data_IF_718201346726
#
_entry.id   IF_718201346726
#
_cell.length_a   1.000
_cell.length_b   1.000
_cell.length_c   1.000
_cell.angle_alpha   90.00
_cell.angle_beta   90.00
_cell.angle_gamma   90.00
#
_symmetry.space_group_name_H-M   'P 1'
#
loop_
_entity.id
_entity.type
_entity.pdbx_description
1 polymer ?
#
# COMPACT_ATOMS: atom_id res chain seq x y z
N UNK A 1 15.37 -27.67 7.03
CA UNK A 1 15.84 -26.13 7.29
C UNK A 1 14.56 -25.03 6.66
N UNK A 2 14.11 -24.53 7.26
CA UNK A 2 13.80 -23.50 7.22
C UNK A 2 14.08 -22.47 6.26
N UNK A 3 13.78 -22.04 5.07
CA UNK A 3 14.37 -21.36 4.40
C UNK A 3 13.87 -19.60 4.81
N UNK A 4 15.04 -19.26 5.50
CA UNK A 4 14.92 -17.88 5.95
C UNK A 4 15.01 -17.00 4.73
N UNK A 5 13.29 -16.43 4.56
CA UNK A 5 13.59 -15.24 3.91
C UNK A 5 14.01 -13.95 4.29
N UNK A 6 14.89 -13.51 3.99
CA UNK A 6 15.37 -12.11 4.08
C UNK A 6 14.39 -11.13 3.83
N UNK A 7 14.05 -10.47 4.93
CA UNK A 7 13.17 -9.30 5.33
C UNK A 7 13.82 -8.38 4.07
N UNK A 8 13.53 -8.00 3.35
CA UNK A 8 13.11 -6.78 2.25
C UNK A 8 13.74 -5.45 3.47
N UNK A 9 14.05 -4.34 2.98
CA UNK A 9 14.44 -3.13 3.79
C UNK A 9 12.93 -2.85 4.31
N UNK A 10 13.06 -2.29 5.56
CA UNK A 10 11.72 -1.98 5.92
C UNK A 10 10.50 -1.14 5.53
N UNK A 11 9.68 -1.55 4.56
CA UNK A 11 8.98 -0.56 3.99
C UNK A 11 9.16 1.15 4.51
N UNK A 12 9.65 2.36 4.61
CA UNK A 12 9.38 3.39 4.78
C UNK A 12 8.46 4.32 4.64
N UNK A 13 7.41 4.72 5.72
CA UNK A 13 5.88 5.29 5.45
C UNK A 13 6.11 6.24 3.87
N UNK A 14 4.99 5.74 3.38
CA UNK A 14 4.98 6.79 2.08
C UNK A 14 3.22 7.43 2.38
N UNK A 15 3.75 8.82 1.61
CA UNK A 15 2.39 9.77 1.46
C UNK A 15 1.77 9.06 0.15
N UNK A 16 0.08 8.89 0.14
CA UNK A 16 -0.64 8.42 -0.77
C UNK A 16 -2.05 9.14 -1.01
N UNK A 17 -2.03 9.61 -2.23
CA UNK A 17 -3.72 10.32 -2.38
C UNK A 17 -4.53 9.37 -3.00
N UNK A 18 -5.52 9.36 -2.08
CA UNK A 18 -6.55 7.89 -2.00
C UNK A 18 -7.61 8.78 -3.43
N UNK A 19 -7.67 7.33 -4.52
CA UNK A 19 -8.35 8.34 -5.45
C UNK A 19 -9.68 8.10 -5.85
N UNK A 20 -9.96 6.74 -5.30
CA UNK A 20 -11.28 5.82 -4.61
C UNK A 20 -11.40 5.15 -3.70
N UNK A 21 -12.46 4.34 -3.62
CA UNK A 21 -13.27 3.28 -2.57
C UNK A 21 -13.29 1.97 -3.15
N UNK A 22 -12.89 0.64 -3.18
CA UNK A 22 -13.27 -0.03 -3.20
C UNK A 22 -14.50 -0.97 -2.52
N UNK A 23 -14.83 -1.95 -2.98
CA UNK A 23 -16.19 -3.17 -2.66
C UNK A 23 -15.92 -3.12 -0.97
N UNK A 24 -14.72 -3.67 -0.62
CA UNK A 24 -14.37 -3.58 1.22
C UNK A 24 -14.18 -2.29 1.96
N UNK A 25 -14.92 -1.41 1.14
CA UNK A 25 -14.46 0.03 1.64
C UNK A 25 -12.64 0.76 1.92
N UNK A 26 -11.96 -0.04 1.16
CA UNK A 26 -10.85 0.32 1.01
C UNK A 26 -9.96 1.34 0.47
N UNK A 27 -9.06 2.36 0.48
CA UNK A 27 -8.69 3.24 0.13
C UNK A 27 -7.70 2.94 -0.91
N UNK A 28 -8.54 3.44 -2.24
CA UNK A 28 -7.45 2.97 -3.34
C UNK A 28 -6.19 4.17 -3.99
N UNK A 29 -5.31 4.01 -3.59
CA UNK A 29 -4.33 4.97 -4.53
C UNK A 29 -3.08 4.35 -5.22
N UNK A 30 -2.35 5.04 -6.23
CA UNK A 30 -1.60 4.75 -7.03
C UNK A 30 -0.06 5.66 -6.44
N UNK A 31 0.51 5.05 -6.66
CA UNK A 31 2.13 4.82 -6.12
C UNK A 31 3.01 5.50 -7.44
N UNK A 32 4.10 6.15 -6.99
CA UNK A 32 4.89 6.33 -8.09
C UNK A 32 5.31 5.71 -9.33
N UNK A 33 5.50 4.84 -8.71
CA UNK A 33 5.80 3.25 -9.32
C UNK A 33 4.55 2.68 -10.61
N UNK A 34 3.98 3.27 -10.57
CA UNK A 34 2.73 2.69 -11.00
C UNK A 34 1.65 1.58 -10.43
N UNK A 35 2.35 1.02 -9.24
CA UNK A 35 1.35 -0.01 -8.42
C UNK A 35 0.49 0.92 -7.85
N UNK A 36 -0.81 -0.48 -7.67
CA UNK A 36 -2.00 -0.03 -7.02
C UNK A 36 -1.95 -0.49 -5.23
N UNK A 37 -1.96 0.35 -4.81
CA UNK A 37 -1.90 0.19 -3.26
C UNK A 37 -3.71 0.50 -2.19
N UNK A 38 -3.30 -0.42 -1.74
CA UNK A 38 -5.05 -0.48 -0.71
C UNK A 38 -4.48 -0.10 -0.10
N UNK A 39 -5.14 0.83 0.67
CA UNK A 39 -4.94 1.37 1.96
C UNK A 39 -6.34 1.33 3.15
N UNK A 40 -6.48 0.51 4.32
CA UNK A 40 -7.61 0.15 5.44
C UNK A 40 -7.95 1.54 5.55
N UNK A 41 -9.26 2.12 5.94
CA UNK A 41 -9.46 3.04 6.19
C UNK A 41 -9.61 4.41 5.75
N UNK A 42 -9.07 4.78 4.58
CA UNK A 42 -8.84 5.69 3.89
C UNK A 42 -10.17 6.49 3.29
N UNK A 43 -10.21 7.66 3.36
CA UNK A 43 -11.30 8.15 2.03
C UNK A 43 -10.85 8.56 0.98
N UNK A 44 -11.74 8.75 0.15
CA UNK A 44 -11.58 9.57 -1.40
C UNK A 44 -11.42 10.79 -1.16
N UNK A 45 -10.14 11.15 -1.68
CA UNK A 45 -9.49 13.09 -1.67
C UNK A 45 -8.83 13.09 -0.27
N UNK A 46 -8.42 11.95 0.29
CA UNK A 46 -7.66 12.60 1.75
C UNK A 46 -5.99 11.58 1.06
N UNK A 47 -5.50 12.35 2.32
CA UNK A 47 -3.58 12.28 1.90
C UNK A 47 -3.53 11.89 2.85
N UNK A 48 -3.10 10.78 3.03
CA UNK A 48 -2.36 9.82 4.12
C UNK A 48 -1.11 8.75 4.17
N UNK A 49 -0.70 8.86 5.46
CA UNK A 49 0.59 8.40 5.15
C UNK A 49 0.66 6.61 5.81
N UNK A 50 1.11 5.78 4.68
CA UNK A 50 1.03 4.22 4.85
C UNK A 50 2.38 3.42 4.96
N UNK A 51 2.28 2.21 5.71
CA UNK A 51 3.50 1.47 4.96
C UNK A 51 2.91 0.19 4.55
N UNK A 52 4.01 -0.15 2.98
CA UNK A 52 3.59 -1.17 2.04
C UNK A 52 3.87 -2.27 2.77
N UNK A 53 3.28 -3.06 3.53
CA UNK A 53 3.92 -4.66 4.45
C UNK A 53 3.91 -5.53 3.04
N UNK A 54 3.26 -5.58 2.02
CA UNK A 54 3.31 -7.59 1.23
C UNK A 54 2.87 -5.96 -0.17
N UNK A 55 4.45 -6.63 -0.79
CA UNK A 55 3.96 -6.81 -2.69
C UNK A 55 3.86 -7.60 -3.00
N UNK A 56 2.84 -7.85 -3.64
CA UNK A 56 2.39 -9.24 -4.56
C UNK A 56 3.72 -8.79 -5.53
N UNK A 57 4.56 -10.23 -5.92
CA UNK A 57 5.05 -9.76 -7.10
C UNK A 57 4.58 -10.74 -7.96
N UNK A 58 4.01 -10.56 -9.23
CA UNK A 58 3.66 -11.03 -9.96
C UNK A 58 4.79 -11.97 -11.21
#
# INVERSE_FOLDING_TARGET
>A
MARNKVKGPEPAPKEYVIDSLDIEAQGVARAEDGKVVFIDGALPGERVTAITRRSKNN
#
